data_IF_347906479429
#
_entry.id   IF_347906479429
#
_cell.length_a   1.000
_cell.length_b   1.000
_cell.length_c   1.000
_cell.angle_alpha   90.00
_cell.angle_beta   90.00
_cell.angle_gamma   90.00
#
_symmetry.space_group_name_H-M   'P 1'
#
loop_
_entity.id
_entity.type
_entity.pdbx_description
1 polymer ?
#
# COMPACT_ATOMS: atom_id res chain seq x y z
N UNK A 1 2.52 13.96 -24.79
CA UNK A 1 3.09 14.67 -23.64
C UNK A 1 3.12 13.86 -22.27
N UNK A 2 3.88 13.28 -21.72
CA UNK A 2 3.81 12.18 -20.36
C UNK A 2 4.08 13.23 -19.13
N UNK A 3 3.14 13.04 -18.68
CA UNK A 3 2.87 14.06 -17.43
C UNK A 3 3.49 12.80 -16.14
N UNK A 4 4.39 12.38 -15.50
CA UNK A 4 4.79 11.89 -14.14
C UNK A 4 4.63 12.57 -13.07
N UNK A 5 3.11 12.63 -12.34
CA UNK A 5 3.36 13.10 -10.97
C UNK A 5 3.73 11.96 -10.04
N UNK A 6 4.64 12.34 -9.62
CA UNK A 6 5.71 11.73 -8.57
C UNK A 6 5.12 12.83 -7.01
N UNK A 7 4.91 11.75 -6.12
CA UNK A 7 4.56 12.33 -4.90
C UNK A 7 5.82 11.92 -4.07
N UNK A 8 6.41 12.83 -3.55
CA UNK A 8 6.89 12.80 -2.55
C UNK A 8 6.94 12.00 -1.47
N UNK A 9 6.53 10.68 -1.28
CA UNK A 9 6.23 10.25 0.13
C UNK A 9 7.47 9.95 0.94
N UNK A 10 6.73 10.33 2.32
CA UNK A 10 7.69 10.08 3.50
C UNK A 10 8.49 8.71 3.19
N UNK A 11 9.74 8.83 3.01
CA UNK A 11 10.59 7.33 3.21
C UNK A 11 10.59 6.49 4.44
N UNK A 12 10.18 7.13 5.34
CA UNK A 12 9.65 6.51 7.22
C UNK A 12 8.25 5.79 6.72
N UNK A 13 7.79 5.58 5.51
CA UNK A 13 6.17 5.09 5.63
C UNK A 13 6.69 3.45 5.10
N UNK A 14 7.30 3.30 4.04
CA UNK A 14 7.85 1.85 3.87
C UNK A 14 9.09 1.26 3.89
N UNK A 15 9.34 -0.01 4.06
CA UNK A 15 10.67 -0.56 3.97
C UNK A 15 11.19 -0.34 2.64
N UNK A 16 9.94 -0.91 1.40
CA UNK A 16 10.58 -0.75 -0.04
C UNK A 16 9.62 -0.06 -0.59
N UNK A 17 10.37 1.14 -1.22
CA UNK A 17 9.23 2.07 -2.22
C UNK A 17 8.56 1.39 -3.29
N UNK A 18 7.18 1.49 -2.76
CA UNK A 18 5.59 0.75 -3.52
C UNK A 18 5.99 1.10 -4.80
N UNK A 19 6.12 2.27 -5.37
CA UNK A 19 6.44 2.86 -7.03
C UNK A 19 7.51 2.17 -7.76
N UNK A 20 8.40 1.09 -6.81
CA UNK A 20 9.65 0.75 -7.48
C UNK A 20 9.34 -1.26 -8.27
N UNK A 21 7.85 -1.64 -8.12
CA UNK A 21 7.44 -2.45 -8.58
C UNK A 21 6.43 -2.18 -8.90
N UNK A 22 5.85 -3.16 -9.88
CA UNK A 22 4.55 -3.73 -10.30
C UNK A 22 3.86 -4.03 -9.10
N UNK A 23 4.16 -4.90 -8.24
CA UNK A 23 3.62 -5.24 -7.08
C UNK A 23 3.31 -4.28 -5.98
N UNK A 24 4.34 -3.03 -5.44
CA UNK A 24 4.00 -2.31 -4.69
C UNK A 24 3.05 -1.32 -5.50
N UNK A 25 2.85 -1.01 -6.82
CA UNK A 25 2.47 0.15 -7.29
C UNK A 25 1.07 -0.57 -7.36
N UNK A 26 0.35 -1.76 -7.82
CA UNK A 26 -0.63 -2.86 -7.31
C UNK A 26 -1.57 -2.72 -6.09
N UNK A 27 -0.66 -2.78 -4.75
CA UNK A 27 -0.88 -3.04 -3.71
C UNK A 27 -1.34 -1.73 -2.98
N UNK A 28 -0.72 -0.47 -3.65
CA UNK A 28 -1.08 0.92 -3.25
C UNK A 28 -2.46 1.19 -3.91
N UNK A 29 -2.65 0.68 -4.98
CA UNK A 29 -3.75 1.26 -5.88
C UNK A 29 -4.94 0.27 -5.10
N UNK A 30 -5.02 -1.06 -5.06
CA UNK A 30 -5.95 -1.45 -4.52
C UNK A 30 -6.02 -0.92 -3.54
N UNK A 31 -5.37 -0.41 -2.04
CA UNK A 31 -5.42 0.18 -1.13
C UNK A 31 -6.13 1.38 -1.10
N UNK A 32 -5.80 2.14 -2.11
CA UNK A 32 -6.91 3.46 -2.33
C UNK A 32 -8.12 2.79 -3.11
N UNK A 33 -8.67 2.13 -3.69
CA UNK A 33 -9.91 1.35 -4.19
C UNK A 33 -10.65 0.91 -3.13
N UNK A 34 -9.89 0.04 -1.92
CA UNK A 34 -10.75 -0.53 -0.86
C UNK A 34 -10.60 0.30 -0.15
N UNK A 35 -10.17 1.52 0.27
CA UNK A 35 -10.66 2.61 1.63
C UNK A 35 -11.57 3.47 0.82
N UNK A 36 -11.95 3.90 -0.52
CA UNK A 36 -12.95 4.24 -1.23
C UNK A 36 -14.10 3.51 -1.31
N UNK A 37 -14.22 2.38 -1.34
CA UNK A 37 -15.63 1.10 -1.12
C UNK A 37 -16.29 0.71 0.09
N UNK A 38 -15.01 0.54 0.66
CA UNK A 38 -15.35 0.40 2.21
C UNK A 38 -15.49 1.65 3.56
N UNK A 39 -14.83 2.68 2.85
CA UNK A 39 -14.27 3.73 4.23
C UNK A 39 -13.29 3.28 5.08
N UNK A 40 -12.54 4.47 5.16
CA UNK A 40 -11.67 4.30 6.12
C UNK A 40 -11.28 3.19 7.49
N UNK A 41 -12.59 3.62 7.93
CA UNK A 41 -12.90 2.84 9.57
C UNK A 41 -12.77 1.26 9.30
N UNK A 42 -13.60 1.07 7.92
CA UNK A 42 -13.14 -0.50 7.70
C UNK A 42 -12.10 -1.27 7.10
N UNK A 43 -11.21 -0.24 7.05
CA UNK A 43 -10.27 -0.52 6.25
C UNK A 43 -9.26 -1.39 7.11
N UNK A 44 -8.77 -2.61 6.18
CA UNK A 44 -7.73 -3.38 6.89
C UNK A 44 -6.65 -3.96 6.27
N UNK A 45 -5.44 -4.19 6.53
CA UNK A 45 -4.64 -4.86 5.61
C UNK A 45 -4.76 -5.98 5.24
N UNK A 46 -5.73 -7.35 6.08
CA UNK A 46 -6.37 -8.46 5.81
C UNK A 46 -6.91 -8.54 4.64
N UNK A 47 -8.19 -7.37 4.67
CA UNK A 47 -9.21 -7.32 3.74
C UNK A 47 -8.24 -7.18 2.33
N UNK A 48 -7.36 -6.00 2.24
CA UNK A 48 -7.03 -5.67 0.93
C UNK A 48 -5.52 -7.29 0.64
N UNK A 49 -4.57 -7.88 1.47
CA UNK A 49 -4.25 -9.15 1.05
C UNK A 49 -5.27 -10.15 0.68
N UNK A 50 -6.56 -9.91 1.24
CA UNK A 50 -7.50 -10.76 0.41
C UNK A 50 -7.61 -10.76 -1.05
N UNK A 51 -8.31 -9.00 -1.34
CA UNK A 51 -8.62 -8.82 -2.71
C UNK A 51 -7.43 -8.84 -3.40
N UNK A 52 -5.93 -9.01 -3.21
CA UNK A 52 -5.10 -8.87 -4.22
C UNK A 52 -4.28 -10.52 -4.07
N UNK A 53 -5.07 -10.94 -3.47
CA UNK A 53 -4.62 -12.49 -3.34
C UNK A 53 -3.36 -13.15 -2.61
N UNK A 54 -2.76 -11.68 -1.81
CA UNK A 54 -1.66 -12.22 -1.07
C UNK A 54 -1.88 -12.11 0.23
N UNK A 55 -0.15 -12.27 1.28
CA UNK A 55 -0.53 -12.78 2.39
C UNK A 55 -0.07 -10.99 3.18
N UNK A 56 -0.78 -10.71 4.05
CA UNK A 56 -1.05 -9.48 5.29
C UNK A 56 0.47 -9.32 5.38
N UNK A 57 1.34 -10.23 5.54
CA UNK A 57 2.86 -10.17 5.60
C UNK A 57 3.39 -9.14 4.71
N UNK A 58 3.24 -10.07 3.49
CA UNK A 58 3.79 -9.31 2.48
C UNK A 58 3.43 -7.61 2.43
N UNK A 59 2.12 -7.18 2.31
CA UNK A 59 1.60 -5.90 2.42
C UNK A 59 2.39 -5.43 3.38
N UNK A 60 2.16 -5.73 4.97
CA UNK A 60 3.22 -5.03 5.85
C UNK A 60 4.38 -4.71 5.66
N UNK A 61 5.20 -5.07 5.12
CA UNK A 61 6.34 -5.29 4.49
C UNK A 61 6.33 -4.13 3.71
N UNK A 62 5.57 -3.69 2.71
CA UNK A 62 5.26 -2.45 1.59
C UNK A 62 4.79 -1.23 2.92
N UNK A 63 4.06 -1.31 3.33
CA UNK A 63 3.44 -0.63 4.82
C UNK A 63 4.24 0.10 5.75
N UNK A 64 4.94 -0.43 6.35
CA UNK A 64 5.24 -0.57 7.57
C UNK A 64 7.10 -0.29 7.73
N UNK A 65 6.95 1.07 8.76
CA UNK A 65 8.11 1.33 9.60
C UNK A 65 7.80 0.37 10.57
N UNK A 66 9.09 0.04 11.55
CA UNK A 66 8.74 -0.39 12.78
C UNK A 66 7.80 0.25 13.79
N UNK A 67 7.03 0.02 13.98
CA UNK A 67 6.28 0.38 14.99
C UNK A 67 7.09 -0.09 16.07
N UNK A 68 7.94 -0.13 16.56
CA UNK A 68 8.69 -0.44 18.01
C UNK A 68 7.86 -0.05 19.11
N UNK A 69 6.91 -0.22 19.83
CA UNK A 69 6.41 0.72 20.77
C UNK A 69 7.62 1.31 21.69
#
# INVERSE_FOLDING_TARGET
MNFQLKFSVNEKLYLKNPESSEVGKTIVKQAIELIFETGFEHFTFKKLAVKINSTEATIIVIFLQNINY
#
